data_IF_167958440532
#
_entry.id   IF_167958440532
#
_cell.length_a   1.000
_cell.length_b   1.000
_cell.length_c   1.000
_cell.angle_alpha   90.00
_cell.angle_beta   90.00
_cell.angle_gamma   90.00
#
_symmetry.space_group_name_H-M   'P 1'
#
loop_
_entity.id
_entity.type
_entity.pdbx_description
1 polymer ?
#
# COMPACT_ATOMS: atom_id res chain seq x y z
N UNK A 1 -11.75 4.89 4.69
CA UNK A 1 -10.06 4.50 3.65
C UNK A 1 -9.37 6.35 4.15
N UNK A 2 -8.50 6.46 4.60
CA UNK A 2 -7.81 7.68 4.80
C UNK A 2 -6.63 7.47 5.39
N UNK A 3 -5.78 7.59 6.51
CA UNK A 3 -4.47 7.61 7.08
C UNK A 3 -3.69 6.35 7.37
N UNK A 4 -4.80 4.96 7.75
CA UNK A 4 -4.50 3.65 7.78
C UNK A 4 -3.61 3.04 6.53
N UNK A 5 -4.81 3.20 5.74
CA UNK A 5 -4.28 2.30 4.80
C UNK A 5 -2.91 3.09 3.34
N UNK A 6 -2.75 4.18 3.50
CA UNK A 6 -1.72 5.59 3.28
C UNK A 6 -0.13 4.86 4.12
N UNK A 7 -0.50 4.71 5.44
CA UNK A 7 0.63 4.22 6.64
C UNK A 7 1.29 3.20 6.33
N UNK A 8 0.15 2.38 6.04
CA UNK A 8 0.76 0.24 6.02
C UNK A 8 1.44 0.45 4.10
N UNK A 9 0.74 0.94 3.16
CA UNK A 9 1.47 0.73 1.77
C UNK A 9 2.61 1.69 2.01
N UNK A 10 2.62 2.43 2.38
CA UNK A 10 4.03 3.85 2.86
C UNK A 10 4.91 2.86 3.53
N UNK A 11 4.82 2.28 4.43
CA UNK A 11 5.58 1.66 5.50
C UNK A 11 6.01 0.30 4.50
N UNK A 12 5.16 -0.85 4.11
CA UNK A 12 5.47 -1.57 2.59
C UNK A 12 6.93 -1.18 1.70
N UNK A 13 6.01 -0.21 1.24
CA UNK A 13 7.24 0.21 0.15
C UNK A 13 8.73 0.84 0.54
N UNK A 14 8.61 1.29 1.38
CA UNK A 14 10.32 1.94 2.30
C UNK A 14 11.22 1.05 3.10
N UNK A 15 10.14 0.01 3.50
CA UNK A 15 10.66 -1.68 4.05
C UNK A 15 10.70 -2.66 3.86
N UNK A 16 9.87 -3.02 2.92
CA UNK A 16 10.39 -4.23 2.03
C UNK A 16 10.80 -3.93 0.48
N UNK A 17 10.92 -4.92 0.24
CA UNK A 17 11.72 -4.58 -1.12
C UNK A 17 10.36 -5.21 -2.14
N UNK A 18 9.38 -4.71 -2.03
CA UNK A 18 7.95 -4.91 -3.10
C UNK A 18 8.45 -4.22 -4.37
N UNK A 19 8.19 -4.53 -5.12
CA UNK A 19 8.35 -4.04 -7.03
C UNK A 19 7.19 -4.26 -7.94
N UNK A 20 5.99 -4.51 -7.29
CA UNK A 20 5.21 -4.62 -7.62
C UNK A 20 3.93 -4.09 -6.69
N UNK A 21 2.23 -3.84 -7.66
CA UNK A 21 1.47 -3.78 -7.16
C UNK A 21 0.71 -4.88 -6.48
N UNK A 22 0.95 -5.86 -7.23
CA UNK A 22 0.09 -7.17 -6.57
C UNK A 22 1.36 -7.32 -5.61
N UNK A 23 2.38 -7.69 -5.24
CA UNK A 23 3.07 -7.69 -4.20
C UNK A 23 2.81 -6.85 -3.01
N UNK A 24 2.22 -5.26 -3.41
CA UNK A 24 2.04 -4.45 -2.18
C UNK A 24 0.54 -5.19 -0.97
N UNK A 25 -0.53 -5.38 -2.46
CA UNK A 25 -1.60 -6.06 -2.23
C UNK A 25 -1.76 -7.18 -1.34
N UNK A 26 -0.93 -8.46 -1.24
CA UNK A 26 -0.25 -9.15 -1.10
C UNK A 26 0.22 -8.86 0.47
N UNK A 27 1.00 -8.49 0.65
CA UNK A 27 1.95 -7.93 2.01
C UNK A 27 0.90 -7.04 2.69
N UNK A 28 -0.19 -6.15 2.16
CA UNK A 28 -1.04 -5.75 2.71
C UNK A 28 -2.23 -6.37 3.12
N UNK A 29 -2.19 -7.45 3.03
CA UNK A 29 -3.83 -8.84 3.69
C UNK A 29 -2.69 -9.59 4.19
N UNK A 30 -1.10 -9.90 4.00
CA UNK A 30 -0.70 -10.50 5.29
C UNK A 30 -0.27 -9.19 6.44
N UNK A 31 -0.31 -8.55 6.42
CA UNK A 31 -0.26 -7.90 7.64
C UNK A 31 -0.86 -7.82 8.45
N UNK A 32 -2.11 -8.35 8.47
CA UNK A 32 -3.37 -9.08 9.21
C UNK A 32 -4.54 -9.09 9.19
N UNK A 33 -5.29 -9.85 10.00
CA UNK A 33 -6.89 -10.20 9.01
C UNK A 33 -7.49 -8.83 8.89
N UNK A 34 -7.19 -7.58 9.73
CA UNK A 34 -7.95 -6.49 9.55
C UNK A 34 -7.75 -6.05 8.16
N UNK A 35 -7.01 -5.89 7.84
CA UNK A 35 -6.03 -5.47 6.12
C UNK A 35 -7.00 -5.92 5.07
N UNK A 36 -7.73 -6.96 5.54
CA UNK A 36 -8.76 -7.64 4.00
C UNK A 36 -9.58 -7.19 3.41
N UNK A 37 -10.03 -5.81 4.76
CA UNK A 37 -11.07 -5.15 4.73
C UNK A 37 -10.54 -4.17 3.49
N UNK A 38 -9.63 -4.17 2.82
CA UNK A 38 -9.47 -2.85 1.89
C UNK A 38 -9.15 -3.67 0.44
N UNK A 39 -10.31 -3.05 0.11
CA UNK A 39 -10.25 -3.75 -1.51
C UNK A 39 -8.97 -3.22 -2.38
N UNK A 40 -8.50 -4.40 -3.61
CA UNK A 40 -7.50 -4.24 -3.94
C UNK A 40 -7.17 -2.19 -4.97
N UNK A 41 -8.29 -1.80 -5.37
CA UNK A 41 -8.32 -0.86 -6.08
C UNK A 41 -8.08 0.52 -5.02
N UNK A 42 -8.38 0.39 -4.09
CA UNK A 42 -7.94 1.17 -2.53
C UNK A 42 -6.66 0.93 -2.47
N UNK A 43 -5.90 -0.12 -2.75
CA UNK A 43 -4.41 -0.16 -2.26
C UNK A 43 -3.99 0.59 -3.31
N UNK A 44 -4.33 0.23 -4.81
CA UNK A 44 -3.85 0.60 -5.72
C UNK A 44 -3.59 2.31 -5.88
N UNK A 45 -5.39 2.95 -5.51
CA UNK A 45 -5.10 4.52 -5.25
C UNK A 45 -4.10 4.77 -3.89
N UNK A 46 -3.96 4.37 -2.82
CA UNK A 46 -3.17 4.72 -2.06
C UNK A 46 -2.00 4.55 -2.35
N UNK A 47 -1.47 3.71 -3.28
CA UNK A 47 0.06 3.80 -3.79
C UNK A 47 -0.08 4.70 -4.84
N UNK A 48 -1.12 5.18 -5.20
CA UNK A 48 -1.25 6.38 -6.77
C UNK A 48 -1.01 8.17 -5.66
N UNK A 49 -1.99 7.55 -5.10
CA UNK A 49 -1.67 9.18 -4.17
C UNK A 49 -0.52 9.26 -3.20
N UNK A 50 0.09 7.88 -2.66
CA UNK A 50 1.57 8.43 -1.99
C UNK A 50 2.47 8.80 -3.29
N UNK A 51 2.55 8.23 -4.44
CA UNK A 51 3.68 8.62 -5.47
C UNK A 51 3.36 10.42 -5.85
N UNK A 52 1.58 10.38 -6.13
CA UNK A 52 1.87 11.63 -6.57
C UNK A 52 1.91 13.20 -5.74
N UNK A 53 1.89 12.63 -4.45
CA UNK A 53 2.50 13.68 -2.99
C UNK A 53 4.15 13.52 -2.79
N UNK A 54 4.52 12.81 -3.84
CA UNK A 54 6.36 12.45 -3.64
C UNK A 54 6.74 11.63 -2.34
N UNK A 55 5.93 10.80 -1.41
CA UNK A 55 5.93 10.50 -0.10
C UNK A 55 6.78 8.79 -0.56
N UNK A 56 6.45 8.05 -1.80
CA UNK A 56 7.01 6.99 -2.65
C UNK A 56 7.74 7.55 -3.75
N UNK A 57 8.52 6.48 -4.37
CA UNK A 57 9.14 6.11 -5.61
C UNK A 57 7.84 5.32 -6.03
N UNK A 58 7.17 5.93 -7.44
CA UNK A 58 6.71 5.29 -8.38
C UNK A 58 7.09 4.19 -8.83
N UNK A 59 5.67 3.05 -8.65
CA UNK A 59 6.45 1.22 -8.75
C UNK A 59 6.22 1.00 -10.21
#
# INVERSE_FOLDING_TARGET
FGLELLSTVHWLIKHESVTSIDEIITHTYAWNDRKRQFAPRQIELAVNILACKGWIVEL
#
